data_IF_439102380123
#
_entry.id   IF_439102380123
#
_cell.length_a   1.000
_cell.length_b   1.000
_cell.length_c   1.000
_cell.angle_alpha   90.00
_cell.angle_beta   90.00
_cell.angle_gamma   90.00
#
_symmetry.space_group_name_H-M   'P 1'
#
loop_
_entity.id
_entity.type
_entity.pdbx_description
1 polymer ?
#
# COMPACT_ATOMS: atom_id res chain seq x y z
N UNK A 1 -11.39 27.56 10.80
CA UNK A 1 -11.50 28.77 12.16
C UNK A 1 -9.59 29.37 11.77
N UNK A 2 -9.40 30.69 11.38
CA UNK A 2 -8.20 31.19 10.77
C UNK A 2 -7.17 31.53 11.48
N UNK A 3 -6.41 31.88 11.69
CA UNK A 3 -4.90 32.41 12.42
C UNK A 3 -5.12 33.73 12.61
N UNK A 4 -6.05 34.37 12.43
CA UNK A 4 -5.86 36.25 13.25
C UNK A 4 -6.71 36.22 14.51
N UNK A 5 -6.83 35.26 15.17
CA UNK A 5 -7.63 35.33 16.59
C UNK A 5 -6.67 35.06 17.53
N UNK A 6 -5.76 34.67 17.85
CA UNK A 6 -4.55 34.16 19.11
C UNK A 6 -3.52 35.25 19.20
N UNK A 7 -3.96 36.78 18.40
CA UNK A 7 -2.74 37.95 19.01
C UNK A 7 -3.55 38.84 19.69
N UNK A 8 -4.27 38.14 21.03
CA UNK A 8 -5.21 39.33 21.96
C UNK A 8 -4.01 38.55 23.23
N UNK A 9 -3.64 38.00 23.44
CA UNK A 9 -2.78 37.93 25.02
C UNK A 9 -1.38 37.70 25.03
N UNK A 10 -0.76 38.87 25.55
CA UNK A 10 0.48 39.61 25.17
C UNK A 10 0.98 38.84 26.27
N UNK A 11 1.74 37.58 25.36
CA UNK A 11 3.14 37.18 26.05
C UNK A 11 4.20 37.49 25.36
N UNK A 12 4.96 38.19 25.75
CA UNK A 12 6.51 38.32 25.46
C UNK A 12 7.12 37.40 25.84
N UNK A 13 7.64 36.71 24.59
CA UNK A 13 8.89 35.44 24.28
C UNK A 13 10.01 35.92 24.61
N UNK A 14 10.67 35.67 25.67
CA UNK A 14 12.19 35.81 25.85
C UNK A 14 13.23 35.27 24.98
N UNK A 15 13.87 36.04 24.33
CA UNK A 15 15.63 36.16 24.21
C UNK A 15 16.02 34.57 23.80
N UNK A 16 15.96 33.65 22.86
CA UNK A 16 16.96 32.43 22.30
C UNK A 16 17.83 33.10 21.48
N UNK A 17 19.13 33.93 22.74
CA UNK A 17 20.27 34.34 22.55
C UNK A 17 21.00 33.99 23.41
N UNK A 18 21.45 32.86 24.18
CA UNK A 18 22.47 32.54 25.01
C UNK A 18 23.09 31.11 25.60
N UNK A 19 22.92 30.21 24.03
CA UNK A 19 23.25 28.89 24.44
C UNK A 19 24.24 28.16 23.20
N UNK A 20 25.32 29.32 22.62
CA UNK A 20 26.03 28.81 21.63
C UNK A 20 28.01 29.16 21.94
N UNK A 21 28.11 28.99 23.01
CA UNK A 21 29.17 29.28 23.24
C UNK A 21 29.94 28.51 24.30
N UNK A 22 30.00 27.08 23.99
CA UNK A 22 31.19 26.04 24.92
C UNK A 22 30.81 24.65 24.16
N UNK A 23 31.38 24.57 22.53
CA UNK A 23 32.04 23.17 22.39
C UNK A 23 32.96 23.56 21.25
N UNK A 24 34.22 23.53 21.89
CA UNK A 24 35.01 23.46 20.72
C UNK A 24 35.71 21.88 21.09
N UNK A 25 35.71 20.99 19.95
CA UNK A 25 36.80 19.90 20.11
C UNK A 25 37.59 20.10 19.62
N UNK A 26 38.91 19.62 20.12
CA UNK A 26 40.41 19.69 20.48
C UNK A 26 41.08 18.63 18.72
N UNK A 27 42.01 19.91 18.25
CA UNK A 27 42.09 19.20 16.90
C UNK A 27 43.33 17.53 17.01
N UNK A 28 42.65 16.68 16.34
CA UNK A 28 43.40 15.12 16.25
C UNK A 28 42.94 15.26 14.69
N UNK A 29 44.19 14.88 13.79
CA UNK A 29 44.38 14.25 12.28
C UNK A 29 43.71 14.31 11.44
N UNK A 30 43.57 15.22 10.68
CA UNK A 30 43.62 15.65 8.95
C UNK A 30 44.24 14.28 7.83
N UNK A 31 44.02 12.63 7.94
CA UNK A 31 44.43 12.37 6.69
C UNK A 31 42.94 11.98 6.10
N UNK A 32 43.03 11.19 4.65
CA UNK A 32 42.45 11.44 3.29
C UNK A 32 41.53 11.93 2.89
N UNK A 33 41.58 13.07 1.95
CA UNK A 33 41.68 12.49 0.60
C UNK A 33 39.96 12.05 0.05
N UNK A 34 39.32 12.64 -1.39
CA UNK A 34 38.69 12.69 -1.80
C UNK A 34 38.14 13.54 -3.21
N UNK A 35 38.74 14.02 -4.30
CA UNK A 35 38.37 14.64 -5.17
C UNK A 35 37.64 13.48 -6.16
N UNK A 36 36.69 14.26 -6.78
CA UNK A 36 35.68 13.33 -7.74
C UNK A 36 35.19 14.77 -8.68
N UNK A 37 35.46 15.86 -9.45
CA UNK A 37 35.29 15.66 -10.56
C UNK A 37 34.48 15.66 -11.07
N UNK A 38 34.18 16.87 -11.88
CA UNK A 38 33.20 17.38 -13.06
C UNK A 38 32.71 16.62 -14.07
N UNK A 39 31.62 15.98 -14.79
CA UNK A 39 31.43 15.20 -16.31
C UNK A 39 30.63 16.10 -16.83
N UNK A 40 30.81 16.60 -18.27
CA UNK A 40 30.16 17.05 -19.26
C UNK A 40 29.30 15.74 -20.07
N UNK A 41 28.24 16.10 -20.40
CA UNK A 41 27.16 15.48 -21.27
C UNK A 41 27.81 16.19 -22.55
N UNK A 42 28.38 15.44 -23.38
CA UNK A 42 28.68 15.84 -25.30
C UNK A 42 27.45 15.02 -25.90
N UNK A 43 26.75 15.24 -26.92
CA UNK A 43 26.13 14.96 -27.53
C UNK A 43 26.51 13.87 -28.70
N UNK A 44 26.08 13.13 -29.07
CA UNK A 44 25.69 12.21 -31.21
C UNK A 44 24.47 11.60 -30.85
N UNK A 45 23.64 12.28 -31.71
CA UNK A 45 23.89 12.20 -32.99
C UNK A 45 23.99 11.43 -34.42
N UNK A 46 22.89 10.90 -34.23
CA UNK A 46 22.47 9.54 -35.23
C UNK A 46 21.06 10.01 -36.31
N UNK A 47 21.77 10.24 -37.64
CA UNK A 47 20.51 10.79 -38.15
C UNK A 47 20.79 9.57 -39.28
N UNK A 48 19.54 8.73 -39.65
CA UNK A 48 20.07 7.97 -40.88
C UNK A 48 18.36 8.60 -41.84
N UNK A 49 18.80 9.25 -42.61
CA UNK A 49 18.07 9.70 -44.19
C UNK A 49 18.30 8.49 -45.51
N UNK A 50 18.15 9.07 -46.59
CA UNK A 50 18.22 8.91 -47.66
C UNK A 50 17.52 7.19 -48.44
N UNK A 51 15.86 7.12 -48.67
CA UNK A 51 15.64 7.23 -50.09
C UNK A 51 16.43 6.05 -51.33
N UNK A 52 14.68 5.48 -51.90
CA UNK A 52 14.75 5.85 -53.29
C UNK A 52 13.37 5.75 -53.85
N UNK A 53 13.22 6.18 -54.64
CA UNK A 53 11.91 5.91 -55.57
C UNK A 53 12.25 4.64 -56.79
N UNK A 54 11.48 4.43 -57.22
CA UNK A 54 11.42 4.03 -59.11
C UNK A 54 11.10 2.69 -59.20
N UNK A 55 9.88 2.04 -59.53
CA UNK A 55 9.33 1.23 -60.88
C UNK A 55 8.45 1.34 -61.58
N UNK A 56 7.90 2.15 -62.49
CA UNK A 56 6.89 1.44 -63.34
C UNK A 56 7.15 0.81 -64.16
N UNK A 57 6.34 -0.18 -64.64
CA UNK A 57 5.84 -0.96 -65.99
C UNK A 57 4.83 -1.66 -66.24
N UNK A 58 4.71 -0.96 -67.89
CA UNK A 58 3.01 -0.49 -68.10
C UNK A 58 3.03 -2.00 -68.96
N UNK A 59 2.07 -2.58 -70.33
CA UNK A 59 1.86 -3.20 -71.67
C UNK A 59 1.20 -4.44 -71.29
N UNK A 60 0.17 -4.75 -71.89
CA UNK A 60 -0.59 -4.50 -73.43
C UNK A 60 -2.38 -4.63 -72.51
N UNK A 61 -3.15 -3.85 -73.68
CA UNK A 61 -3.55 -3.99 -74.72
C UNK A 61 -3.77 -5.31 -75.36
N UNK A 62 -5.01 -6.47 -75.96
CA UNK A 62 -6.29 -5.24 -76.98
C UNK A 62 -6.68 -6.50 -77.12
N UNK A 63 -8.37 -6.41 -77.47
CA UNK A 63 -9.73 -7.42 -78.31
C UNK A 63 -10.41 -7.30 -77.31
N UNK A 64 -11.41 -6.35 -78.62
CA UNK A 64 -12.87 -6.66 -78.72
C UNK A 64 -12.97 -6.72 -80.70
N UNK A 65 -14.00 -7.44 -81.09
CA UNK A 65 -15.33 -8.18 -80.30
C UNK A 65 -15.33 -9.63 -81.66
N UNK A 66 -16.78 -9.75 -81.43
CA UNK A 66 -18.11 -9.41 -81.84
C UNK A 66 -19.01 -9.68 -81.59
N UNK A 67 -19.51 -8.61 -81.74
CA UNK A 67 -21.06 -8.66 -81.74
C UNK A 67 -22.03 -10.07 -82.42
N UNK A 68 -22.78 -10.60 -81.63
CA UNK A 68 -23.77 -11.62 -81.71
C UNK A 68 -25.34 -11.38 -81.49
N UNK A 69 -26.09 -10.64 -81.67
CA UNK A 69 -27.37 -10.37 -81.37
C UNK A 69 -28.13 -11.68 -81.95
N UNK A 70 -28.72 -12.33 -80.96
CA UNK A 70 -29.68 -13.51 -81.10
C UNK A 70 -30.89 -13.00 -80.58
N UNK A 71 -32.19 -12.40 -81.10
CA UNK A 71 -33.50 -12.48 -80.60
C UNK A 71 -34.17 -14.01 -79.76
N UNK A 72 -35.02 -13.38 -79.32
CA UNK A 72 -35.69 -14.42 -77.96
C UNK A 72 -36.24 -15.48 -79.28
N UNK A 73 -36.01 -16.65 -78.77
CA UNK A 73 -37.49 -17.97 -79.44
C UNK A 73 -38.10 -17.87 -78.23
N UNK A 74 -39.61 -18.02 -78.10
CA UNK A 74 -40.70 -17.88 -77.45
C UNK A 74 -40.79 -19.49 -77.15
N UNK A 75 -40.85 -19.84 -76.22
CA UNK A 75 -41.52 -21.28 -75.75
C UNK A 75 -42.30 -21.05 -74.95
N UNK A 76 -43.51 -20.82 -74.90
CA UNK A 76 -44.51 -21.69 -73.63
C UNK A 76 -44.84 -22.61 -73.94
N UNK A 77 -45.61 -23.84 -73.82
CA UNK A 77 -45.93 -23.71 -72.07
C UNK A 77 -45.84 -24.86 -71.11
N UNK A 78 -45.54 -25.06 -69.94
CA UNK A 78 -45.80 -25.91 -68.68
C UNK A 78 -45.51 -25.25 -67.53
N UNK A 79 -47.28 -25.26 -67.37
CA UNK A 79 -47.16 -24.75 -65.49
C UNK A 79 -46.58 -25.78 -64.76
N UNK A 80 -45.77 -25.17 -63.43
CA UNK A 80 -45.71 -25.67 -62.52
C UNK A 80 -44.09 -26.30 -62.79
N UNK A 81 -43.04 -26.04 -63.24
CA UNK A 81 -41.47 -26.07 -62.38
C UNK A 81 -41.56 -25.06 -61.99
N UNK A 82 -40.73 -26.01 -60.48
CA UNK A 82 -40.23 -25.31 -59.35
C UNK A 82 -38.68 -24.34 -59.62
N UNK A 83 -39.22 -22.87 -58.94
CA UNK A 83 -38.50 -21.77 -59.44
C UNK A 83 -36.86 -22.30 -58.67
N UNK A 84 -35.90 -22.45 -58.83
CA UNK A 84 -34.42 -22.89 -58.49
C UNK A 84 -33.80 -21.30 -58.23
N UNK A 85 -33.86 -21.47 -56.95
CA UNK A 85 -32.89 -19.79 -56.66
C UNK A 85 -31.64 -20.21 -55.70
N UNK A 86 -30.79 -19.69 -56.18
CA UNK A 86 -29.65 -19.64 -55.18
C UNK A 86 -29.17 -19.11 -54.26
N UNK A 87 -28.92 -20.25 -52.85
CA UNK A 87 -28.42 -19.62 -51.32
C UNK A 87 -27.08 -20.00 -50.97
N UNK A 88 -26.73 -18.52 -51.15
CA UNK A 88 -24.99 -18.96 -50.23
C UNK A 88 -25.02 -18.63 -49.18
N UNK A 89 -24.58 -20.04 -48.48
CA UNK A 89 -24.51 -19.99 -47.13
C UNK A 89 -22.97 -20.12 -46.92
N UNK A 90 -22.17 -19.65 -45.67
CA UNK A 90 -20.80 -19.34 -44.70
C UNK A 90 -21.30 -19.93 -43.86
N UNK A 91 -20.37 -20.99 -43.45
CA UNK A 91 -20.22 -22.20 -42.34
C UNK A 91 -19.13 -22.08 -42.30
N UNK A 92 -18.62 -22.21 -40.76
CA UNK A 92 -17.01 -22.90 -40.50
C UNK A 92 -16.58 -24.84 -40.15
N UNK A 93 -18.00 -25.22 -40.10
CA UNK A 93 -17.60 -26.57 -40.19
C UNK A 93 -18.94 -27.18 -40.96
N UNK A 94 -18.84 -28.61 -42.24
CA UNK A 94 -19.83 -28.81 -42.57
C UNK A 94 -21.44 -29.51 -41.64
N UNK A 95 -20.48 -29.39 -40.42
CA UNK A 95 -21.16 -30.29 -39.63
C UNK A 95 -22.75 -28.66 -39.00
N UNK A 96 -21.79 -27.40 -39.60
CA UNK A 96 -22.73 -26.47 -38.85
C UNK A 96 -24.24 -26.88 -39.96
N UNK A 97 -24.28 -27.22 -41.00
CA UNK A 97 -25.47 -27.06 -42.11
C UNK A 97 -26.49 -28.50 -41.56
N UNK A 98 -27.58 -28.01 -41.15
CA UNK A 98 -28.61 -28.46 -40.40
C UNK A 98 -29.42 -29.46 -41.90
N UNK A 99 -29.45 -29.09 -43.02
CA UNK A 99 -30.06 -29.58 -43.93
C UNK A 99 -29.45 -30.40 -45.06
N UNK A 100 -29.86 -31.65 -45.28
CA UNK A 100 -29.26 -32.55 -46.44
C UNK A 100 -29.90 -32.35 -47.64
N UNK A 101 -29.09 -32.57 -48.86
CA UNK A 101 -29.86 -32.72 -50.12
C UNK A 101 -30.74 -33.76 -50.31
N UNK A 102 -32.10 -33.00 -50.48
CA UNK A 102 -33.62 -33.62 -50.66
C UNK A 102 -34.31 -33.02 -49.85
N UNK A 103 -34.12 -32.37 -48.52
CA UNK A 103 -34.78 -32.37 -47.37
C UNK A 103 -35.63 -31.31 -47.97
N UNK A 104 -36.91 -31.32 -47.19
CA UNK A 104 -38.01 -29.89 -47.82
C UNK A 104 -37.92 -29.06 -46.04
N UNK A 105 -37.27 -27.89 -46.54
CA UNK A 105 -37.05 -26.90 -45.84
C UNK A 105 -38.22 -25.44 -45.51
N UNK A 106 -39.00 -25.12 -44.39
CA UNK A 106 -39.80 -24.09 -44.38
C UNK A 106 -39.71 -22.82 -44.50
N UNK A 107 -40.63 -22.09 -44.60
CA UNK A 107 -39.77 -20.34 -44.72
C UNK A 107 -39.81 -20.58 -43.03
N UNK A 108 -38.26 -19.73 -43.20
CA UNK A 108 -37.62 -19.38 -41.40
C UNK A 108 -37.14 -20.90 -41.08
N UNK A 109 -36.97 -21.52 -41.66
CA UNK A 109 -36.42 -22.99 -40.73
C UNK A 109 -34.67 -22.75 -40.55
N UNK A 110 -33.82 -23.13 -39.75
CA UNK A 110 -32.43 -23.07 -39.89
C UNK A 110 -32.04 -23.63 -41.03
N UNK A 111 -31.21 -23.69 -41.48
CA UNK A 111 -30.13 -23.50 -43.03
C UNK A 111 -29.20 -24.33 -41.99
N UNK A 112 -28.25 -23.44 -41.22
CA UNK A 112 -26.89 -23.74 -40.99
C UNK A 112 -27.11 -22.54 -39.18
N UNK A 113 -26.82 -23.16 -38.92
CA UNK A 113 -26.64 -23.00 -37.45
C UNK A 113 -24.81 -23.53 -36.88
N UNK A 114 -24.11 -22.75 -35.79
CA UNK A 114 -22.77 -22.84 -35.21
C UNK A 114 -22.90 -23.22 -33.79
N UNK A 115 -23.72 -24.42 -33.52
CA UNK A 115 -23.92 -24.66 -32.57
C UNK A 115 -22.91 -24.98 -31.53
N UNK A 116 -21.96 -25.65 -31.62
CA UNK A 116 -20.32 -25.74 -30.87
C UNK A 116 -19.82 -24.86 -30.48
N UNK A 117 -19.85 -23.67 -31.43
CA UNK A 117 -18.79 -22.46 -31.07
C UNK A 117 -19.51 -21.44 -30.25
N UNK A 118 -21.26 -21.92 -30.21
CA UNK A 118 -22.05 -21.06 -29.54
C UNK A 118 -21.81 -21.67 -28.07
N UNK A 119 -21.92 -23.07 -27.94
CA UNK A 119 -21.52 -23.74 -26.79
C UNK A 119 -20.41 -23.38 -25.82
N UNK A 120 -19.40 -23.81 -27.05
CA UNK A 120 -18.00 -23.26 -26.30
C UNK A 120 -17.32 -22.12 -25.88
N UNK A 121 -18.37 -20.82 -26.56
CA UNK A 121 -18.32 -19.39 -26.10
C UNK A 121 -19.18 -19.20 -25.22
N UNK A 122 -20.08 -19.97 -25.05
CA UNK A 122 -21.03 -20.20 -23.75
C UNK A 122 -20.24 -20.41 -22.06
N UNK A 123 -19.29 -21.87 -22.30
CA UNK A 123 -18.70 -21.98 -21.53
C UNK A 123 -17.65 -21.66 -21.09
N UNK A 124 -16.63 -20.65 -22.09
CA UNK A 124 -15.89 -19.70 -21.90
C UNK A 124 -16.96 -18.28 -20.89
N UNK A 125 -17.31 -17.72 -21.26
CA UNK A 125 -17.98 -17.07 -20.31
C UNK A 125 -18.49 -16.83 -19.43
N UNK A 126 -19.13 -18.69 -18.54
CA UNK A 126 -19.36 -19.37 -17.63
C UNK A 126 -18.51 -18.99 -16.60
N UNK A 127 -16.88 -19.39 -17.58
CA UNK A 127 -15.89 -19.85 -16.99
C UNK A 127 -15.20 -18.00 -16.67
N UNK A 128 -15.13 -17.27 -17.20
CA UNK A 128 -14.65 -15.60 -16.96
C UNK A 128 -15.66 -15.22 -15.67
N UNK A 129 -17.38 -15.38 -15.95
CA UNK A 129 -17.78 -14.97 -15.03
C UNK A 129 -17.33 -15.65 -13.77
N UNK A 130 -17.26 -16.79 -13.26
CA UNK A 130 -16.57 -17.36 -12.03
C UNK A 130 -15.76 -16.85 -11.60
N UNK A 131 -14.37 -16.63 -12.88
CA UNK A 131 -13.17 -16.30 -12.49
C UNK A 131 -13.24 -14.74 -11.79
N UNK A 132 -14.36 -13.53 -12.43
CA UNK A 132 -14.86 -12.14 -11.73
C UNK A 132 -15.50 -12.98 -10.38
N UNK A 133 -16.28 -13.29 -10.04
CA UNK A 133 -16.71 -13.27 -8.74
C UNK A 133 -16.30 -13.87 -7.69
N UNK A 134 -15.19 -15.06 -7.94
CA UNK A 134 -13.70 -14.99 -6.80
C UNK A 134 -13.15 -14.00 -6.69
N UNK A 135 -12.58 -13.55 -7.70
CA UNK A 135 -11.84 -11.87 -7.34
C UNK A 135 -13.03 -10.38 -6.87
N UNK A 136 -13.97 -10.90 -6.93
CA UNK A 136 -15.58 -9.96 -6.50
C UNK A 136 -15.53 -10.10 -4.94
N UNK A 137 -14.88 -10.99 -4.34
CA UNK A 137 -14.89 -11.60 -2.61
C UNK A 137 -13.94 -10.22 -2.03
N UNK A 138 -14.49 -9.76 -1.58
CA UNK A 138 -13.76 -8.64 -0.89
C UNK A 138 -12.66 -8.79 0.16
N UNK A 139 -11.38 -8.24 -0.15
CA UNK A 139 -10.42 -8.47 0.57
C UNK A 139 -10.76 -7.81 2.15
N UNK A 140 -9.82 -8.31 2.84
CA UNK A 140 -10.25 -7.32 4.56
C UNK A 140 -8.59 -6.62 4.68
N UNK A 141 -8.74 -5.59 5.23
CA UNK A 141 -8.46 -4.74 5.86
C UNK A 141 -7.20 -4.89 6.89
N UNK A 142 -6.00 -4.74 6.91
CA UNK A 142 -5.19 -5.15 7.81
C UNK A 142 -6.00 -4.52 8.78
N UNK A 143 -5.88 -5.12 10.28
CA UNK A 143 -6.40 -4.40 11.39
C UNK A 143 -5.78 -3.46 12.37
N UNK A 144 -6.17 -2.10 12.92
CA UNK A 144 -5.01 -1.15 13.85
C UNK A 144 -4.72 -2.22 14.82
N UNK A 145 -3.14 -1.75 14.79
CA UNK A 145 -2.21 -2.27 16.46
C UNK A 145 -2.96 -2.19 17.57
N UNK A 146 -2.88 -2.60 18.58
CA UNK A 146 -3.46 -2.79 19.72
C UNK A 146 -2.13 -1.27 20.68
N UNK A 147 -2.71 -0.57 21.04
CA UNK A 147 -2.04 0.55 21.84
C UNK A 147 -0.90 -0.38 22.78
N UNK A 148 0.33 0.26 22.47
CA UNK A 148 1.24 0.04 23.81
C UNK A 148 1.27 0.17 24.69
N UNK A 149 1.18 -0.51 25.79
CA UNK A 149 0.98 0.10 27.50
C UNK A 149 1.96 1.11 27.74
N UNK A 150 1.25 2.01 28.29
CA UNK A 150 2.01 3.63 28.70
C UNK A 150 2.79 3.04 30.18
N UNK A 151 4.21 3.58 30.23
CA UNK A 151 5.04 3.30 31.31
C UNK A 151 4.58 4.29 32.54
N UNK A 152 4.87 3.54 33.47
CA UNK A 152 4.34 4.20 34.44
C UNK A 152 4.93 5.32 35.29
N UNK A 153 4.81 6.46 35.34
CA UNK A 153 5.59 7.79 35.33
C UNK A 153 6.29 7.77 37.05
N UNK A 154 7.74 8.36 36.92
CA UNK A 154 8.26 8.09 38.35
C UNK A 154 7.33 8.87 39.67
N UNK A 155 7.39 8.89 40.97
CA UNK A 155 7.31 10.04 41.68
C UNK A 155 8.01 11.18 41.61
N UNK A 156 7.48 12.41 42.71
CA UNK A 156 7.87 13.46 42.36
C UNK A 156 9.04 13.11 43.32
N UNK A 157 10.11 13.80 43.07
CA UNK A 157 11.65 14.03 43.85
C UNK A 157 11.33 14.70 45.15
N UNK A 158 11.86 14.22 46.02
CA UNK A 158 11.70 14.75 47.59
C UNK A 158 12.75 14.39 48.52
N UNK A 159 13.47 15.05 49.18
CA UNK A 159 15.21 14.49 49.89
C UNK A 159 14.44 15.23 51.65
N UNK A 160 12.93 15.50 51.85
CA UNK A 160 12.94 16.63 53.08
C UNK A 160 13.22 15.84 54.27
N UNK A 161 13.06 14.75 54.97
CA UNK A 161 13.43 13.31 55.22
C UNK A 161 15.09 13.90 55.42
N UNK A 162 15.87 13.22 54.66
CA UNK A 162 17.68 13.38 54.46
C UNK A 162 17.89 14.43 54.75
N UNK A 163 17.30 16.04 54.54
CA UNK A 163 17.65 17.49 54.39
C UNK A 163 17.28 17.23 56.11
N UNK A 164 15.95 17.16 56.71
CA UNK A 164 15.67 17.10 58.38
C UNK A 164 16.91 16.41 59.10
N UNK A 165 17.29 15.44 58.33
CA UNK A 165 18.32 14.56 59.23
C UNK A 165 19.36 15.27 59.18
N UNK A 166 20.06 15.70 58.24
CA UNK A 166 21.57 16.56 58.31
C UNK A 166 21.13 17.81 59.14
N UNK A 167 20.13 18.66 59.13
CA UNK A 167 20.30 19.96 60.20
C UNK A 167 20.37 19.08 61.24
N UNK A 168 19.61 18.54 61.72
CA UNK A 168 19.56 17.57 62.90
C UNK A 168 21.05 17.11 63.56
N UNK A 169 21.71 16.68 62.49
CA UNK A 169 23.18 16.38 62.94
C UNK A 169 23.87 17.30 62.92
N UNK A 170 23.84 18.34 62.51
CA UNK A 170 24.25 19.81 62.70
C UNK A 170 24.14 20.22 63.56
N UNK A 171 23.21 20.58 64.15
CA UNK A 171 23.07 20.91 65.20
C UNK A 171 23.75 20.42 66.95
N UNK A 172 23.33 19.07 66.70
CA UNK A 172 24.61 17.69 67.43
C UNK A 172 25.76 18.61 67.62
N UNK A 173 26.50 18.46 66.25
CA UNK A 173 28.05 18.83 65.90
C UNK A 173 27.66 20.34 66.65
N UNK A 174 27.03 20.99 66.65
CA UNK A 174 27.82 21.96 66.91
C UNK A 174 27.55 22.48 68.74
N UNK A 175 26.22 21.81 68.94
CA UNK A 175 26.45 21.66 70.85
C UNK A 175 27.43 20.93 71.21
N UNK A 176 28.15 19.95 70.33
CA UNK A 176 29.20 19.04 71.29
C UNK A 176 30.56 19.95 71.03
N UNK A 177 30.46 20.79 70.02
CA UNK A 177 31.76 22.04 69.74
C UNK A 177 31.63 22.80 70.93
N UNK A 178 30.38 23.60 70.91
CA UNK A 178 30.22 24.00 72.24
C UNK A 178 30.86 23.77 73.62
N UNK A 179 30.47 22.56 73.83
CA UNK A 179 31.07 21.69 75.03
C UNK A 179 32.69 21.69 75.31
N UNK A 180 32.93 21.49 74.07
CA UNK A 180 34.21 21.24 74.01
C UNK A 180 35.64 22.17 74.08
N UNK A 181 34.74 23.78 73.36
CA UNK A 181 35.46 24.82 74.09
C UNK A 181 34.87 25.65 75.05
N UNK A 182 33.86 25.50 75.76
CA UNK A 182 33.50 25.46 77.10
C UNK A 182 34.40 25.18 78.18
N UNK A 183 34.76 23.79 77.84
CA UNK A 183 35.50 22.77 78.64
C UNK A 183 37.32 23.24 78.66
N UNK A 184 37.41 23.71 77.16
CA UNK A 184 38.92 23.78 76.98
C UNK A 184 39.06 25.10 77.85
N UNK A 185 38.09 26.62 77.70
CA UNK A 185 38.02 27.50 78.55
C UNK A 185 38.26 27.40 79.93
N UNK A 186 37.53 26.52 80.25
CA UNK A 186 37.78 26.32 82.17
C UNK A 186 39.05 26.08 82.11
N UNK A 187 39.62 24.62 81.45
CA UNK A 187 41.01 24.44 81.78
C UNK A 187 42.07 25.21 81.75
N UNK A 188 41.79 26.64 80.38
CA UNK A 188 42.69 27.81 80.25
C UNK A 188 42.76 28.62 81.59
N UNK A 189 41.27 28.38 82.08
CA UNK A 189 41.34 29.58 83.27
C UNK A 189 41.69 28.68 84.45
N UNK A 190 41.79 28.05 84.45
CA UNK A 190 42.45 26.90 85.72
C UNK A 190 43.91 26.99 86.06
N UNK A 191 44.37 26.84 84.93
CA UNK A 191 46.25 26.79 84.33
C UNK A 191 46.53 28.60 84.82
N UNK A 192 45.55 29.44 84.83
CA UNK A 192 46.16 31.17 85.83
C UNK A 192 46.47 30.74 87.31
N UNK A 193 45.63 29.82 87.74
CA UNK A 193 45.74 29.48 89.16
C UNK A 193 47.36 28.99 89.88
N UNK A 194 47.66 29.61 90.63
CA UNK A 194 48.97 28.99 91.29
C UNK A 194 49.16 27.76 91.93
N UNK A 195 49.93 26.69 91.38
CA UNK A 195 50.22 25.40 91.97
C UNK A 195 49.63 25.15 93.62
N UNK A 196 49.72 25.98 94.11
CA UNK A 196 49.32 25.83 95.97
C UNK A 196 48.06 25.62 96.02
N UNK A 197 47.45 26.62 95.24
CA UNK A 197 45.63 26.81 95.65
C UNK A 197 45.11 25.86 94.82
N UNK A 198 45.57 24.92 93.78
CA UNK A 198 44.93 23.86 93.13
C UNK A 198 45.25 22.74 93.41
N UNK A 199 44.24 21.93 93.63
CA UNK A 199 44.82 20.41 93.77
C UNK A 199 44.93 19.94 92.09
N UNK A 200 45.83 18.82 92.34
CA UNK A 200 46.53 18.04 90.38
C UNK A 200 45.03 17.50 90.25
N UNK A 201 44.07 16.82 91.23
CA UNK A 201 43.35 16.15 90.74
C UNK A 201 42.44 16.37 90.28
N UNK A 202 42.14 17.76 90.54
CA UNK A 202 41.11 18.82 89.85
C UNK A 202 41.53 18.69 87.81
N UNK A 203 42.70 19.04 87.85
CA UNK A 203 43.20 19.80 86.36
C UNK A 203 43.07 17.94 85.28
N UNK A 204 43.45 16.76 86.55
CA UNK A 204 43.18 15.50 85.43
C UNK A 204 41.98 15.32 85.55
N UNK A 205 40.79 15.74 86.58
CA UNK A 205 39.40 15.51 86.05
C UNK A 205 39.39 16.27 85.01
N UNK A 206 39.49 17.46 84.76
CA UNK A 206 38.65 18.14 84.05
C UNK A 206 39.43 18.12 82.62
N UNK A 207 40.76 17.26 82.26
CA UNK A 207 41.78 16.73 81.35
C UNK A 207 40.71 15.87 80.73
N UNK A 208 40.01 14.98 81.79
CA UNK A 208 39.50 13.87 81.37
C UNK A 208 38.10 13.60 81.12
N UNK A 209 37.32 15.05 81.49
CA UNK A 209 36.16 15.71 80.74
C UNK A 209 36.36 15.99 79.19
N UNK A 210 37.15 16.56 79.37
CA UNK A 210 37.56 17.18 77.25
C UNK A 210 38.05 16.33 76.90
N UNK A 211 38.14 14.80 77.12
CA UNK A 211 38.55 14.06 76.13
C UNK A 211 37.29 13.37 76.45
N UNK A 212 36.18 13.19 76.98
CA UNK A 212 34.89 12.62 76.74
C UNK A 212 34.32 13.65 75.66
N UNK A 213 34.35 14.85 76.31
CA UNK A 213 33.77 15.77 74.99
C UNK A 213 34.26 15.72 73.62
N UNK A 214 35.56 15.75 73.60
CA UNK A 214 36.18 14.87 72.04
C UNK A 214 35.74 13.92 71.46
N UNK A 215 35.03 13.48 72.12
CA UNK A 215 34.71 11.95 71.92
C UNK A 215 33.40 11.83 71.44
N UNK A 216 32.37 12.60 72.32
CA UNK A 216 31.28 12.76 71.52
C UNK A 216 31.37 13.73 70.81
N UNK A 217 31.95 14.82 70.23
CA UNK A 217 32.10 15.30 69.24
C UNK A 217 32.76 14.93 67.75
N UNK A 218 33.38 13.96 68.22
CA UNK A 218 33.74 12.96 67.22
C UNK A 218 32.69 12.07 66.36
N UNK A 219 32.37 11.75 67.52
CA UNK A 219 30.65 10.65 66.99
C UNK A 219 29.90 10.98 66.41
N UNK A 220 29.55 13.23 66.71
CA UNK A 220 28.48 14.02 66.13
C UNK A 220 29.11 14.17 64.50
N UNK A 221 29.90 14.26 64.56
CA UNK A 221 30.50 14.58 63.58
C UNK A 221 30.49 13.10 62.12
N UNK A 222 30.83 12.01 62.85
CA UNK A 222 30.82 10.54 62.44
C UNK A 222 29.11 10.04 61.92
N UNK A 223 28.67 10.59 62.47
CA UNK A 223 26.69 11.18 62.53
C UNK A 223 26.54 11.71 61.51
N UNK A 224 26.74 13.33 61.33
CA UNK A 224 26.42 13.67 60.07
C UNK A 224 27.30 13.25 58.99
N UNK A 225 28.58 12.85 59.08
CA UNK A 225 28.78 12.45 57.67
C UNK A 225 27.95 11.02 56.99
N UNK A 226 27.80 10.34 57.88
CA UNK A 226 26.88 8.94 57.69
C UNK A 226 25.21 9.89 57.16
N UNK A 227 24.44 10.79 57.34
CA UNK A 227 23.26 11.29 56.69
C UNK A 227 23.68 11.96 55.57
N UNK A 228 25.18 12.80 55.19
CA UNK A 228 25.43 12.95 54.40
C UNK A 228 25.23 11.91 52.97
N UNK A 229 25.91 10.77 53.70
CA UNK A 229 26.25 9.82 52.75
C UNK A 229 24.97 8.97 52.27
N UNK A 230 23.70 9.46 52.91
CA UNK A 230 22.34 8.38 53.11
C UNK A 230 22.12 9.68 52.08
N UNK A 231 21.73 10.83 51.93
CA UNK A 231 21.38 11.78 51.22
C UNK A 231 22.16 11.44 49.98
N UNK A 232 22.94 11.71 49.74
CA UNK A 232 24.16 11.51 48.53
C UNK A 232 23.49 10.24 47.87
N UNK A 233 23.68 8.79 48.78
CA UNK A 233 22.64 7.46 48.53
C UNK A 233 21.13 8.11 47.40
N UNK A 234 20.40 8.16 48.57
CA UNK A 234 19.49 9.00 47.98
C UNK A 234 19.07 9.51 46.83
N UNK A 235 20.40 10.71 46.34
CA UNK A 235 20.48 10.98 45.40
C UNK A 235 20.47 10.38 43.77
N UNK A 236 21.52 9.80 44.27
CA UNK A 236 22.17 8.28 43.08
C UNK A 236 21.25 7.34 42.58
N UNK A 237 20.34 7.02 43.82
CA UNK A 237 19.30 5.96 43.92
C UNK A 237 18.30 6.97 42.61
N UNK A 238 17.89 8.05 42.92
CA UNK A 238 16.86 8.84 42.16
C UNK A 238 17.42 9.33 40.69
N UNK A 239 18.75 9.21 40.26
CA UNK A 239 19.32 9.60 39.18
C UNK A 239 19.27 8.23 38.12
N UNK A 240 19.48 6.63 38.92
CA UNK A 240 19.72 5.63 38.36
C UNK A 240 18.09 5.28 38.12
N UNK A 241 17.07 5.76 39.02
CA UNK A 241 15.77 5.43 38.57
C UNK A 241 15.09 5.90 37.35
N UNK A 242 15.59 7.36 37.14
CA UNK A 242 15.35 8.20 36.48
C UNK A 242 15.67 8.28 34.87
N UNK A 243 17.21 7.02 34.85
CA UNK A 243 17.83 6.69 33.72
C UNK A 243 16.98 5.88 33.31
N UNK A 244 16.88 4.76 34.22
CA UNK A 244 15.84 3.29 33.67
C UNK A 244 14.60 4.12 33.42
N UNK A 245 14.08 4.66 33.80
CA UNK A 245 12.76 5.57 32.79
C UNK A 245 12.90 5.88 31.96
N UNK A 246 13.87 6.58 31.78
CA UNK A 246 14.26 7.31 30.39
C UNK A 246 14.70 6.55 29.22
N UNK A 247 15.34 4.96 29.27
CA UNK A 247 15.49 4.41 28.81
C UNK A 247 13.73 3.52 28.01
N UNK A 248 12.96 3.02 29.57
CA UNK A 248 11.83 2.69 29.51
C UNK A 248 10.73 3.48 28.39
N UNK A 249 10.95 4.86 28.86
CA UNK A 249 9.80 5.86 27.71
C UNK A 249 10.94 5.82 25.76
N UNK A 250 12.14 5.56 25.84
CA UNK A 250 12.63 5.62 24.50
C UNK A 250 12.23 4.16 24.12
N UNK A 251 12.32 3.19 24.57
CA UNK A 251 11.87 1.54 24.28
C UNK A 251 10.54 1.91 23.83
N UNK A 252 9.80 1.99 24.46
CA UNK A 252 7.84 2.48 24.56
C UNK A 252 7.88 3.38 23.43
N UNK A 253 8.07 4.61 22.95
CA UNK A 253 8.83 5.40 21.79
C UNK A 253 8.66 4.56 20.68
N UNK A 254 9.63 3.82 20.46
CA UNK A 254 10.21 3.18 19.69
C UNK A 254 9.18 1.78 19.20
N UNK A 255 8.39 1.22 19.82
CA UNK A 255 7.92 0.42 19.99
C UNK A 255 6.47 0.74 19.26
N UNK A 256 6.18 2.14 19.61
CA UNK A 256 4.94 2.87 18.87
C UNK A 256 5.25 2.95 17.66
N UNK A 257 6.30 3.59 17.24
CA UNK A 257 6.89 4.14 15.93
C UNK A 257 7.17 2.85 14.51
N UNK A 258 7.41 1.45 15.96
CA UNK A 258 7.72 0.49 14.49
C UNK A 258 6.20 -0.35 14.47
N UNK A 259 5.31 -0.41 15.13
CA UNK A 259 4.06 -0.63 15.08
C UNK A 259 3.31 0.13 13.88
N UNK A 260 3.08 1.84 14.03
CA UNK A 260 2.78 2.61 13.05
C UNK A 260 3.37 2.14 11.73
N UNK A 261 4.67 1.90 12.00
CA UNK A 261 4.90 1.93 10.86
C UNK A 261 4.89 0.61 9.47
N UNK A 262 4.78 -0.74 10.76
CA UNK A 262 4.55 -1.67 9.83
C UNK A 262 2.84 -1.81 9.61
N UNK A 263 2.22 -0.99 10.49
CA UNK A 263 0.81 -0.49 10.51
C UNK A 263 0.50 -0.08 8.52
N UNK A 264 0.86 1.13 8.28
CA UNK A 264 1.19 1.77 7.29
C UNK A 264 1.54 0.82 6.53
N UNK A 265 2.67 -0.24 6.51
CA UNK A 265 3.16 -0.59 5.61
C UNK A 265 1.99 -1.93 4.89
N UNK A 266 1.25 -2.48 5.84
CA UNK A 266 0.05 -3.37 5.88
C UNK A 266 -0.88 -2.51 4.47
N UNK A 267 -1.14 -1.12 4.96
CA UNK A 267 -2.17 -0.63 4.27
C UNK A 267 -2.24 -0.36 2.99
N UNK A 268 -0.50 0.15 3.03
CA UNK A 268 -0.12 0.05 1.36
C UNK A 268 0.07 -1.25 0.57
N UNK A 269 0.37 -2.14 1.46
CA UNK A 269 -0.19 -3.46 0.62
C UNK A 269 -1.08 -4.00 0.45
N UNK A 270 -2.16 -3.55 1.14
CA UNK A 270 -3.56 -4.22 1.16
C UNK A 270 -3.86 -2.98 -0.55
N UNK A 271 -3.50 -1.77 -0.24
CA UNK A 271 -4.15 -0.48 -1.25
C UNK A 271 -3.36 -1.46 -3.36
N UNK A 272 -2.40 -1.72 -3.05
CA UNK A 272 -1.78 -2.30 -3.98
C UNK A 272 -2.44 -3.92 -4.55
N UNK A 273 -2.76 -4.12 -3.63
CA UNK A 273 -3.84 -5.53 -3.93
C UNK A 273 -4.60 -5.73 -4.14
N UNK A 274 -5.62 -4.23 -3.97
CA UNK A 274 -7.07 -3.95 -4.18
C UNK A 274 -7.04 -3.51 -6.09
N UNK A 275 -5.62 -2.53 -5.87
CA UNK A 275 -5.63 -1.60 -7.18
C UNK A 275 -5.63 -3.29 -8.63
N UNK A 276 -4.64 -3.92 -8.07
CA UNK A 276 -3.96 -5.27 -9.08
C UNK A 276 -5.39 -6.00 -8.89
N UNK A 277 -5.94 -6.44 -7.93
CA UNK A 277 -7.46 -6.65 -8.27
C UNK A 277 -8.39 -6.14 -8.86
N UNK A 278 -8.14 -5.01 -9.11
CA UNK A 278 -9.70 -4.01 -9.65
C UNK A 278 -9.06 -3.89 -11.15
N UNK A 279 -7.26 -4.52 -11.43
CA UNK A 279 -7.16 -4.40 -13.17
C UNK A 279 -7.69 -5.87 -13.62
N UNK A 280 -7.40 -6.84 -13.04
CA UNK A 280 -7.30 -8.14 -12.93
C UNK A 280 -9.05 -8.43 -13.70
N UNK A 281 -9.98 -7.79 -12.90
CA UNK A 281 -11.58 -7.92 -13.19
C UNK A 281 -11.75 -7.09 -14.36
N UNK A 282 -10.73 -6.01 -14.69
CA UNK A 282 -11.27 -5.19 -15.83
C UNK A 282 -10.68 -5.77 -16.59
N UNK A 283 -9.88 -6.81 -16.91
CA UNK A 283 -8.86 -7.44 -18.09
C UNK A 283 -9.90 -8.30 -18.08
N UNK A 284 -10.39 -9.11 -17.09
CA UNK A 284 -11.58 -10.09 -17.43
C UNK A 284 -13.04 -9.54 -18.13
N UNK A 285 -13.17 -8.65 -17.56
CA UNK A 285 -14.41 -7.84 -18.23
C UNK A 285 -14.43 -7.69 -19.88
N UNK A 286 -12.95 -7.18 -20.21
CA UNK A 286 -12.70 -7.04 -21.11
C UNK A 286 -13.07 -8.42 -21.79
N UNK A 287 -12.31 -9.61 -21.42
CA UNK A 287 -12.00 -10.68 -22.54
C UNK A 287 -13.79 -11.25 -22.56
N UNK A 288 -14.59 -11.09 -21.37
CA UNK A 288 -15.96 -11.45 -21.46
C UNK A 288 -16.95 -10.48 -22.45
N UNK A 289 -16.58 -9.04 -22.69
CA UNK A 289 -17.42 -8.35 -23.76
C UNK A 289 -16.82 -9.12 -24.89
N UNK A 290 -15.57 -9.36 -25.48
CA UNK A 290 -14.97 -10.09 -26.53
C UNK A 290 -15.62 -11.07 -26.75
N UNK A 291 -15.95 -12.07 -25.69
CA UNK A 291 -17.01 -13.38 -25.90
C UNK A 291 -18.42 -13.22 -26.07
N UNK A 292 -18.85 -12.03 -25.57
CA UNK A 292 -19.75 -11.88 -25.76
C UNK A 292 -20.35 -10.88 -26.35
N UNK A 293 -19.14 -10.59 -27.66
CA UNK A 293 -19.51 -9.78 -28.64
C UNK A 293 -19.30 -10.83 -30.19
N UNK A 294 -18.53 -11.73 -29.55
CA UNK A 294 -18.28 -13.06 -30.85
C UNK A 294 -19.71 -13.91 -30.78
N UNK A 295 -20.19 -14.03 -29.31
CA UNK A 295 -21.59 -14.70 -29.19
C UNK A 295 -22.61 -14.22 -30.03
N UNK A 296 -23.12 -12.80 -30.40
CA UNK A 296 -23.91 -11.59 -31.10
C UNK A 296 -23.56 -11.66 -32.38
N UNK A 297 -22.09 -12.07 -33.03
CA UNK A 297 -21.99 -12.06 -34.00
C UNK A 297 -21.92 -13.59 -35.06
N UNK A 298 -22.03 -14.73 -34.13
CA UNK A 298 -22.81 -15.51 -34.80
C UNK A 298 -23.98 -16.03 -35.33
N UNK A 299 -23.98 -15.60 -36.38
CA UNK A 299 -25.47 -15.66 -37.30
C UNK A 299 -25.83 -16.73 -37.54
N UNK A 300 -27.08 -17.34 -37.21
CA UNK A 300 -28.20 -18.45 -37.57
C UNK A 300 -28.87 -17.80 -38.97
N UNK A 301 -28.57 -18.59 -40.08
CA UNK A 301 -28.69 -18.69 -41.74
C UNK A 301 -30.12 -19.69 -41.34
N UNK A 302 -31.12 -18.62 -42.00
CA UNK A 302 -33.12 -19.23 -42.33
C UNK A 302 -32.87 -19.11 -43.64
N UNK A 303 -33.97 -20.40 -43.87
CA UNK A 303 -34.61 -20.31 -45.31
C UNK A 303 -35.85 -19.42 -45.36
N UNK A 304 -35.21 -18.23 -46.19
CA UNK A 304 -36.29 -17.53 -46.62
C UNK A 304 -37.81 -17.64 -47.10
N UNK A 305 -37.82 -18.87 -47.58
CA UNK A 305 -39.11 -19.32 -48.48
C UNK A 305 -38.80 -21.24 -48.32
N UNK A 306 -40.60 -21.62 -47.61
CA UNK A 306 -40.63 -22.71 -48.22
C UNK A 306 -40.60 -23.48 -49.59
N UNK A 307 -39.15 -24.06 -49.66
CA UNK A 307 -38.64 -25.02 -51.09
C UNK A 307 -38.35 -26.17 -50.04
N UNK A 308 -37.62 -26.95 -51.48
CA UNK A 308 -36.61 -28.54 -51.52
C UNK A 308 -35.25 -28.28 -51.71
N UNK A 309 -34.40 -28.34 -50.61
CA UNK A 309 -33.24 -28.49 -51.23
C UNK A 309 -32.56 -29.87 -52.47
N UNK A 310 -32.41 -29.23 -53.53
CA UNK A 310 -32.16 -29.64 -54.80
C UNK A 310 -30.81 -30.18 -54.95
N UNK A 311 -29.46 -29.29 -54.75
CA UNK A 311 -28.42 -29.62 -54.43
C UNK A 311 -27.81 -28.62 -53.31
N UNK A 312 -26.80 -29.34 -53.11
CA UNK A 312 -25.77 -28.75 -51.98
C UNK A 312 -24.14 -28.45 -52.56
N UNK A 313 -23.50 -27.51 -53.51
CA UNK A 313 -22.54 -27.70 -53.69
C UNK A 313 -21.51 -26.53 -53.03
N UNK A 314 -20.13 -27.48 -52.51
CA UNK A 314 -19.07 -26.25 -51.93
C UNK A 314 -17.99 -25.55 -53.29
N UNK A 315 -18.77 -24.54 -52.97
CA UNK A 315 -18.43 -23.11 -53.58
C UNK A 315 -17.28 -22.47 -52.91
N UNK A 316 -16.26 -23.17 -52.48
CA UNK A 316 -14.64 -22.60 -51.88
C UNK A 316 -14.69 -22.05 -50.29
N UNK A 317 -13.47 -22.03 -50.36
CA UNK A 317 -12.67 -21.92 -49.18
C UNK A 317 -11.96 -20.92 -48.93
N UNK A 318 -12.68 -19.99 -47.87
CA UNK A 318 -12.05 -18.60 -47.58
C UNK A 318 -11.97 -18.03 -46.70
N UNK A 319 -10.78 -17.84 -46.14
CA UNK A 319 -10.65 -16.69 -44.48
C UNK A 319 -11.38 -18.23 -43.38
N UNK A 320 -11.00 -19.45 -43.66
CA UNK A 320 -11.16 -20.43 -42.13
C UNK A 320 -12.94 -20.51 -42.17
N UNK A 321 -13.71 -20.44 -43.52
CA UNK A 321 -15.33 -20.62 -43.88
C UNK A 321 -15.51 -21.47 -45.06
N UNK A 322 -16.56 -22.00 -44.56
CA UNK A 322 -16.55 -22.93 -46.25
C UNK A 322 -17.84 -22.23 -46.30
N UNK A 323 -17.93 -22.01 -47.88
CA UNK A 323 -18.96 -20.70 -48.64
C UNK A 323 -19.82 -22.56 -49.50
N UNK A 324 -21.13 -23.02 -49.32
CA UNK A 324 -21.91 -23.65 -49.41
C UNK A 324 -22.80 -22.59 -50.57
N UNK A 325 -23.28 -23.49 -51.79
CA UNK A 325 -24.06 -22.95 -52.53
C UNK A 325 -25.20 -24.03 -52.70
N UNK A 326 -26.31 -23.40 -51.86
CA UNK A 326 -27.57 -24.56 -52.02
C UNK A 326 -28.69 -24.18 -53.33
N UNK A 327 -29.13 -25.16 -53.79
CA UNK A 327 -29.87 -24.88 -55.04
C UNK A 327 -31.59 -24.85 -54.52
N UNK A 328 -32.25 -24.27 -54.12
CA UNK A 328 -32.95 -24.57 -53.45
C UNK A 328 -34.49 -24.56 -54.39
N UNK A 329 -35.53 -25.16 -54.54
CA UNK A 329 -36.70 -25.46 -55.55
C UNK A 329 -38.00 -24.75 -54.80
N UNK A 330 -38.48 -23.83 -55.05
CA UNK A 330 -39.86 -23.11 -54.51
C UNK A 330 -41.04 -23.16 -55.50
N UNK A 331 -42.00 -24.53 -54.37
CA UNK A 331 -43.17 -24.55 -55.71
C UNK A 331 -43.84 -22.53 -55.11
N UNK A 332 -44.18 -21.93 -56.96
CA UNK A 332 -44.74 -20.98 -56.86
C UNK A 332 -45.96 -20.64 -56.42
N UNK A 333 -46.75 -21.81 -55.90
CA UNK A 333 -48.16 -22.11 -55.24
C UNK A 333 -48.71 -21.24 -53.83
N UNK A 334 -47.51 -20.94 -52.91
CA UNK A 334 -47.75 -21.10 -51.84
C UNK A 334 -47.05 -19.48 -50.93
N UNK A 335 -46.83 -18.41 -51.65
CA UNK A 335 -46.53 -17.29 -51.14
C UNK A 335 -47.38 -16.42 -51.96
N UNK A 336 -48.48 -16.57 -52.56
CA UNK A 336 -49.09 -15.16 -52.14
C UNK A 336 -49.83 -14.61 -51.10
N UNK A 337 -49.41 -12.90 -51.32
CA UNK A 337 -49.56 -12.23 -50.30
C UNK A 337 -51.87 -12.28 -50.50
N UNK A 338 -52.42 -12.95 -49.64
CA UNK A 338 -54.21 -12.29 -49.40
C UNK A 338 -54.38 -11.13 -48.90
N UNK A 339 -54.24 -10.79 -50.29
CA UNK A 339 -55.14 -9.02 -50.12
C UNK A 339 -56.35 -8.66 -49.25
N UNK A 340 -56.01 -8.83 -48.57
CA UNK A 340 -57.24 -8.66 -47.42
C UNK A 340 -58.16 -7.37 -47.91
N UNK A 341 -59.16 -7.60 -48.32
CA UNK A 341 -59.97 -6.58 -49.16
C UNK A 341 -60.71 -6.04 -47.50
N UNK A 342 -61.18 -4.77 -47.37
CA UNK A 342 -62.11 -4.06 -46.45
C UNK A 342 -63.26 -4.76 -46.52
N UNK A 343 -63.97 -5.68 -45.44
CA UNK A 343 -65.37 -5.52 -45.50
C UNK A 343 -66.16 -3.86 -45.46
N UNK A 344 -67.12 -3.78 -46.50
CA UNK A 344 -67.73 -2.14 -46.37
C UNK A 344 -68.92 -1.95 -44.79
#
# INVERSE_FOLDING_TARGET
MNNQQLLALGFELPEQQEIAKRYQPSRIGKWLATAWVILPIVASGFGIGSTVANMQKAIAQESTPPVVEVEPEIVTPRTSDPRLLKLTVNVSSPEDLKVKQGDEVKKEQVVADRDKERDRLTVQKVALTNSIARLNIASIPPLAPKPVKVPIKLPSITYAEEIATINNQILKVKAAEEKVKLQQRKIDVLGTFDERDLPQAVLIHEQQKLIEYQADLDKAKSDQELAEGKYQAAKDRRAYDEYRYSETIAKFEQDQNQIAAQYQRSLAEYQKQEQERTFQIATLNGKMAEVETQLKTLTTVRSPYNAVVKRIKLAGQSDNKLQYDLVLAINSGSDRPTKTSPKK
#
